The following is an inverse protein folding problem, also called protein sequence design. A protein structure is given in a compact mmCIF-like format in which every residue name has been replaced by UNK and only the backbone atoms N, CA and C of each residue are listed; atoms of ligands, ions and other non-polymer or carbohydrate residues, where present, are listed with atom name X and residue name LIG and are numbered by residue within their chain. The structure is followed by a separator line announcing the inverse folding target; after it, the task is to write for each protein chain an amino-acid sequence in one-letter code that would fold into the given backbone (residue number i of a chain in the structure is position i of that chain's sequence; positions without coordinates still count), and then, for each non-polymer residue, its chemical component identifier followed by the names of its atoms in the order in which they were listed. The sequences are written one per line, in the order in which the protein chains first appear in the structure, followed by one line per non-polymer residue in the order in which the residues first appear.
data_IF_810190243591
#
_entry.id   IF_810190243591
#
_cell.length_a   1.000
_cell.length_b   1.000
_cell.length_c   1.000
_cell.angle_alpha   90.00
_cell.angle_beta   90.00
_cell.angle_gamma   90.00
#
_symmetry.space_group_name_H-M   'P 1'
#
loop_
_entity.id
_entity.type
_entity.pdbx_description
1 polymer ?
#
# COMPACT_ATOMS: atom_id res chain seq x y z
N UNK A 1 18.86 6.03 23.64
CA UNK A 1 19.00 6.30 22.70
C UNK A 1 18.03 6.99 21.69
N UNK A 2 17.66 8.05 21.26
CA UNK A 2 16.72 8.83 20.63
C UNK A 2 16.77 8.84 19.23
N UNK A 3 17.62 7.66 18.97
CA UNK A 3 17.83 7.34 17.17
C UNK A 3 17.18 6.27 16.83
N UNK A 4 17.57 5.67 15.02
CA UNK A 4 17.17 5.12 14.40
C UNK A 4 17.76 3.48 15.09
N UNK A 5 16.72 2.50 15.33
CA UNK A 5 16.93 1.24 15.73
C UNK A 5 16.46 0.45 14.98
N UNK A 6 16.21 -1.12 15.43
CA UNK A 6 15.32 -2.06 14.98
C UNK A 6 14.27 -1.93 16.14
N UNK A 7 13.06 -2.04 15.34
CA UNK A 7 11.91 -2.02 16.42
C UNK A 7 11.12 -3.12 15.99
N UNK A 8 10.72 -3.83 17.18
CA UNK A 8 9.74 -5.15 17.02
C UNK A 8 8.88 -5.00 18.10
N UNK A 9 7.52 -5.96 17.99
CA UNK A 9 6.59 -5.74 19.01
C UNK A 9 6.62 -6.94 19.96
N UNK A 10 6.77 -6.97 20.82
CA UNK A 10 6.97 -7.63 22.47
C UNK A 10 5.64 -8.66 22.00
N UNK A 11 5.78 -10.02 22.34
CA UNK A 11 4.95 -11.03 22.07
C UNK A 11 5.07 -12.03 23.53
N UNK A 12 3.95 -12.99 23.18
CA UNK A 12 2.93 -13.54 24.43
C UNK A 12 2.63 -12.51 25.17
N UNK A 13 2.27 -13.49 26.31
CA UNK A 13 1.13 -13.23 27.74
C UNK A 13 1.54 -11.99 28.65
N UNK A 14 3.22 -11.05 28.64
CA UNK A 14 3.66 -10.59 29.88
C UNK A 14 3.36 -9.02 29.21
N UNK A 15 2.36 -8.49 29.85
CA UNK A 15 2.04 -7.19 29.69
C UNK A 15 3.36 -6.35 29.86
N UNK A 16 3.77 -5.08 29.54
CA UNK A 16 4.42 -3.59 29.77
C UNK A 16 3.56 -2.57 30.10
N UNK A 17 2.69 -2.78 29.46
CA UNK A 17 1.73 -1.28 30.24
C UNK A 17 0.95 -2.12 31.15
N UNK A 18 -0.01 -0.95 31.65
CA UNK A 18 -0.56 -1.26 32.77
C UNK A 18 -1.99 -2.17 32.37
N UNK A 19 -2.24 -2.64 31.54
CA UNK A 19 -3.44 -3.16 30.81
C UNK A 19 -3.21 -3.83 29.22
N UNK A 20 -3.88 -4.95 28.75
CA UNK A 20 -4.33 -5.13 27.58
C UNK A 20 -4.58 -4.06 26.73
N UNK A 21 -5.94 -2.98 27.06
CA UNK A 21 -5.97 -1.89 25.80
C UNK A 21 -4.84 -1.07 26.06
N UNK A 22 -4.01 -0.83 26.41
CA UNK A 22 -3.03 0.07 26.19
C UNK A 22 -1.86 -0.41 25.67
N UNK A 23 -1.24 -1.95 26.07
CA UNK A 23 -0.65 -2.85 25.90
C UNK A 23 -0.87 -3.35 23.63
N UNK A 24 -1.94 -3.21 23.30
CA UNK A 24 -2.52 -2.88 22.59
C UNK A 24 -2.01 -1.77 21.63
N UNK A 25 -2.37 -0.80 21.46
CA UNK A 25 -1.35 0.42 20.44
C UNK A 25 0.05 0.31 21.02
N UNK A 26 0.47 -0.27 21.82
CA UNK A 26 2.08 -0.16 22.59
C UNK A 26 2.67 -0.89 21.46
N UNK A 27 2.04 -2.61 21.67
CA UNK A 27 2.74 -3.43 20.18
C UNK A 27 2.50 -2.98 19.07
N UNK A 28 1.54 -2.33 18.24
CA UNK A 28 0.97 -1.95 17.13
C UNK A 28 1.52 -0.85 16.94
N UNK A 29 2.03 -0.19 17.60
CA UNK A 29 3.15 1.16 16.79
C UNK A 29 3.92 0.53 16.96
N UNK A 30 4.58 -0.76 17.69
CA UNK A 30 6.01 -1.64 16.97
C UNK A 30 5.77 -2.58 15.78
N UNK A 31 4.97 -2.90 16.24
CA UNK A 31 4.60 -3.91 14.83
C UNK A 31 4.61 -2.65 12.96
N UNK A 32 4.30 -1.97 13.39
CA UNK A 32 4.32 -0.83 12.14
C UNK A 32 5.67 -0.24 11.90
N UNK A 33 6.68 -0.59 13.01
CA UNK A 33 7.98 -0.38 12.35
C UNK A 33 8.71 -1.74 12.87
N UNK A 34 8.48 -2.67 12.60
CA UNK A 34 9.13 -3.85 12.00
C UNK A 34 9.55 -3.79 11.03
N UNK A 35 10.83 -4.31 10.87
CA UNK A 35 11.97 -4.43 9.21
C UNK A 35 10.55 -5.41 8.66
N UNK A 36 9.99 -6.77 8.47
CA UNK A 36 9.28 -7.72 8.50
C UNK A 36 8.11 -6.74 7.15
N UNK A 37 7.68 -5.77 8.31
CA UNK A 37 6.17 -4.87 8.02
C UNK A 37 6.94 -3.43 6.94
N UNK A 38 7.78 -2.60 8.13
CA UNK A 38 7.41 -1.73 7.00
C UNK A 38 8.79 -1.35 6.27
N UNK A 39 8.87 -0.23 5.06
CA UNK A 39 9.24 -0.33 3.77
C UNK A 39 10.72 0.30 3.96
N UNK A 40 10.00 1.36 4.89
CA UNK A 40 11.78 2.29 5.75
C UNK A 40 11.81 2.68 7.23
N UNK A 41 11.70 1.86 7.66
CA UNK A 41 11.64 1.99 9.37
C UNK A 41 12.47 3.07 10.27
N UNK A 42 13.90 2.36 9.87
CA UNK A 42 15.16 3.84 10.07
C UNK A 42 14.58 5.05 10.32
N UNK A 43 13.74 5.59 9.53
CA UNK A 43 13.21 6.76 9.26
C UNK A 43 11.38 6.76 9.76
N UNK A 44 11.31 6.06 10.23
CA UNK A 44 10.10 5.95 10.77
C UNK A 44 8.74 5.90 9.47
N UNK A 45 9.13 5.25 8.40
CA UNK A 45 8.26 5.35 7.33
C UNK A 45 7.81 3.91 7.40
N UNK A 46 6.27 3.83 7.43
CA UNK A 46 5.57 2.64 7.01
C UNK A 46 5.50 2.58 5.97
N UNK A 47 4.72 2.83 4.72
CA UNK A 47 4.64 2.78 3.50
C UNK A 47 3.46 4.61 3.12
N UNK A 48 3.88 4.11 1.50
CA UNK A 48 3.00 5.24 0.89
C UNK A 48 4.00 6.52 0.77
N UNK A 49 4.91 6.16 0.21
CA UNK A 49 5.97 7.63 0.27
C UNK A 49 6.56 8.01 1.83
N UNK A 50 6.42 8.88 1.82
CA UNK A 50 6.48 9.43 3.73
C UNK A 50 5.47 9.08 4.45
N UNK A 51 5.00 8.31 4.76
CA UNK A 51 3.56 7.76 5.68
C UNK A 51 4.57 7.65 7.07
N UNK A 52 4.03 7.92 8.16
CA UNK A 52 5.19 7.51 9.53
C UNK A 52 4.33 6.97 10.24
N UNK A 53 5.21 6.15 11.26
CA UNK A 53 4.50 5.71 12.34
C UNK A 53 4.75 6.80 13.72
N UNK A 54 5.57 7.84 13.62
CA UNK A 54 5.89 8.53 14.53
C UNK A 54 6.52 9.99 14.41
N UNK A 55 6.45 10.98 14.45
CA UNK A 55 7.00 12.40 13.69
C UNK A 55 8.26 12.08 13.92
N UNK A 56 9.10 11.65 14.91
CA UNK A 56 10.47 12.14 14.69
C UNK A 56 10.71 10.66 16.10
N UNK A 57 12.17 10.58 16.17
CA UNK A 57 12.09 9.12 17.51
C UNK A 57 11.80 9.77 18.96
N UNK A 58 12.63 10.87 19.05
CA UNK A 58 12.13 11.47 20.60
C UNK A 58 10.33 11.35 20.56
N UNK A 59 9.36 11.12 19.69
CA UNK A 59 8.21 11.53 19.93
C UNK A 59 8.21 9.93 19.84
N UNK A 60 8.72 9.34 19.21
CA UNK A 60 8.36 7.29 19.29
C UNK A 60 8.60 7.58 20.62
N UNK A 61 9.50 7.49 21.42
CA UNK A 61 10.43 7.09 22.44
C UNK A 61 9.40 7.70 23.64
N UNK A 62 8.63 8.81 23.47
CA UNK A 62 7.83 9.53 24.26
C UNK A 62 6.56 8.95 24.20
N UNK A 63 5.86 8.52 23.16
CA UNK A 63 4.70 7.78 23.27
C UNK A 63 5.11 6.26 23.89
N UNK A 64 5.92 5.37 23.65
CA UNK A 64 6.61 4.18 24.30
C UNK A 64 6.02 4.48 25.64
N UNK A 65 7.17 5.71 26.39
CA UNK A 65 7.19 5.71 28.13
C UNK A 65 5.92 6.17 28.23
N UNK A 66 4.86 6.69 27.92
CA UNK A 66 3.57 7.13 28.13
C UNK A 66 2.40 6.65 28.59
N UNK A 67 2.48 5.22 27.35
CA UNK A 67 1.79 4.15 27.40
C UNK A 67 2.45 3.27 28.65
N UNK A 68 3.47 2.87 28.81
CA UNK A 68 3.66 2.30 30.00
C UNK A 68 3.39 2.97 31.21
N UNK A 69 3.17 4.16 31.52
CA UNK A 69 2.96 4.97 32.62
C UNK A 69 1.23 5.22 32.91
N UNK A 70 0.53 5.42 31.49
CA UNK A 70 -0.58 5.91 31.69
C UNK A 70 -1.94 4.69 32.70
N UNK A 71 -2.64 5.23 33.08
CA UNK A 71 -3.34 4.40 33.84
C UNK A 71 -4.95 4.31 32.99
N UNK A 72 -5.45 3.14 33.45
CA UNK A 72 -6.50 2.70 32.76
C UNK A 72 -7.68 3.17 32.44
N UNK A 73 -7.56 4.30 33.29
CA UNK A 73 -9.17 5.39 33.07
C UNK A 73 -8.29 6.87 32.45
N UNK A 74 -6.95 6.50 31.71
CA UNK A 74 -6.78 7.60 30.97
C UNK A 74 -6.53 7.47 29.20
N UNK A 75 -6.46 8.74 28.55
CA UNK A 75 -6.38 9.08 27.33
C UNK A 75 -5.00 9.71 27.08
N UNK A 76 -4.20 9.06 25.98
CA UNK A 76 -3.13 9.74 25.11
C UNK A 76 -3.82 10.51 24.16
N UNK A 77 -3.27 11.83 23.78
CA UNK A 77 -3.66 12.51 22.91
C UNK A 77 -2.67 12.75 22.04
N UNK A 78 -2.45 12.23 20.39
CA UNK A 78 -1.01 12.51 19.70
C UNK A 78 -1.89 13.17 18.71
N UNK A 79 -0.50 14.60 18.20
CA UNK A 79 -1.26 15.04 17.52
C UNK A 79 0.17 15.38 16.22
N UNK A 80 0.04 14.95 15.08
CA UNK A 80 0.72 14.88 13.68
C UNK A 80 2.38 13.87 14.46
N UNK A 81 1.59 12.39 14.57
CA UNK A 81 2.80 11.68 15.48
C UNK A 81 3.40 12.07 16.49
N UNK A 82 3.11 12.87 17.15
CA UNK A 82 3.47 13.32 18.63
C UNK A 82 2.23 13.59 19.70
N UNK A 83 3.52 12.61 20.91
CA UNK A 83 2.42 13.24 22.25
C UNK A 83 2.27 14.68 22.90
N UNK A 84 0.70 14.44 23.10
CA UNK A 84 0.91 16.19 23.64
C UNK A 84 0.41 15.96 24.57
N UNK A 85 -0.64 15.35 25.34
CA UNK A 85 -1.25 15.45 26.72
C UNK A 85 -1.89 13.81 26.71
N UNK A 86 -2.16 13.56 28.27
CA UNK A 86 -3.04 12.57 28.69
C UNK A 86 -3.93 13.18 29.90
N UNK A 87 -4.87 12.90 29.35
CA UNK A 87 -5.93 13.48 30.44
C UNK A 87 -6.90 12.20 30.78
N UNK A 88 -7.52 12.35 32.12
CA UNK A 88 -8.19 11.41 32.50
C UNK A 88 -9.54 11.58 31.98
N UNK A 89 -10.01 10.15 31.41
CA UNK A 89 -11.06 10.04 30.97
C UNK A 89 -12.22 8.87 31.93
N UNK A 90 -12.28 7.77 30.69
CA UNK A 90 -12.80 6.88 31.91
C UNK A 90 -12.72 5.18 31.19
N UNK A 91 -12.68 4.32 31.79
CA UNK A 91 -12.17 2.74 31.39
C UNK A 91 -13.21 2.22 30.49
N UNK A 92 -13.87 3.07 29.61
CA UNK A 92 -14.77 2.43 28.35
C UNK A 92 -14.46 3.32 27.15
N UNK A 93 -13.04 4.52 27.38
CA UNK A 93 -12.56 5.49 26.30
C UNK A 93 -11.54 4.44 25.83
N UNK A 94 -11.19 5.81 24.89
CA UNK A 94 -9.93 5.24 23.88
C UNK A 94 -8.87 5.48 24.42
N UNK A 95 -8.19 4.51 24.96
CA UNK A 95 -6.69 4.59 25.62
C UNK A 95 -5.78 5.96 24.31
N UNK A 96 -5.97 6.12 23.41
CA UNK A 96 -5.12 7.05 22.28
C UNK A 96 -6.16 7.71 21.50
N UNK A 97 -6.42 9.10 21.17
CA UNK A 97 -6.64 9.96 20.31
C UNK A 97 -5.86 10.13 19.40
N UNK A 98 -5.99 10.33 17.84
CA UNK A 98 -5.04 10.72 17.02
C UNK A 98 -5.60 11.43 16.01
N UNK A 99 -4.91 12.19 15.93
CA UNK A 99 -5.15 13.48 14.90
C UNK A 99 -4.26 14.12 14.19
N UNK A 100 -3.94 12.84 13.08
CA UNK A 100 -2.38 13.40 12.17
C UNK A 100 -2.56 13.95 10.69
N UNK A 101 -1.69 14.84 10.30
CA UNK A 101 -1.98 16.16 8.61
C UNK A 101 -3.11 16.49 8.64
N UNK A 102 -3.88 16.66 9.59
CA UNK A 102 -4.99 17.73 9.32
C UNK A 102 -4.12 19.50 8.98
N UNK A 103 -4.96 20.05 8.14
CA UNK A 103 -4.35 21.07 7.69
C UNK A 103 -6.00 22.07 7.18
N UNK A 104 -5.96 23.50 7.61
CA UNK A 104 -7.17 24.15 7.17
C UNK A 104 -7.53 24.11 6.08
N UNK A 105 -8.44 23.88 5.32
CA UNK A 105 -8.89 23.88 3.82
C UNK A 105 -7.74 24.49 2.75
N UNK A 106 -7.89 25.45 2.98
CA UNK A 106 -6.94 26.76 2.02
C UNK A 106 -5.41 26.29 2.53
N UNK A 107 -5.11 25.61 2.79
CA UNK A 107 -3.53 25.41 3.16
C UNK A 107 -3.63 23.60 3.26
N UNK A 108 -4.26 22.76 2.96
CA UNK A 108 -4.49 21.18 2.46
C UNK A 108 -4.15 21.12 1.06
N UNK A 109 -2.47 21.81 1.20
CA UNK A 109 -1.51 21.66 0.18
C UNK A 109 -0.36 20.92 0.25
N UNK A 110 0.03 20.25 -0.33
CA UNK A 110 2.11 19.78 -0.31
C UNK A 110 2.37 20.68 0.02
N UNK A 111 2.91 21.52 -0.48
CA UNK A 111 3.71 22.74 0.06
C UNK A 111 3.86 23.48 1.16
N UNK A 112 2.34 23.54 1.44
CA UNK A 112 2.16 24.12 3.25
C UNK A 112 2.49 23.11 4.14
N UNK A 113 2.21 21.65 3.48
CA UNK A 113 2.20 20.29 4.39
C UNK A 113 4.04 20.26 4.82
N UNK A 114 4.77 20.60 3.68
CA UNK A 114 6.24 20.27 3.41
C UNK A 114 6.78 21.39 4.61
N UNK A 115 6.52 22.42 4.51
CA UNK A 115 7.05 23.67 5.09
C UNK A 115 6.74 23.61 6.66
N UNK A 116 5.69 22.98 7.09
CA UNK A 116 5.24 22.59 8.46
C UNK A 116 6.05 21.24 8.86
N UNK A 117 6.22 20.36 7.41
CA UNK A 117 7.03 19.28 8.03
C UNK A 117 8.85 19.39 8.46
N UNK A 118 9.18 20.54 7.54
CA UNK A 118 10.77 20.86 7.65
C UNK A 118 10.93 22.10 8.91
N UNK A 119 9.73 22.51 9.18
CA UNK A 119 9.72 22.84 10.62
C UNK A 119 9.45 21.89 12.00
N UNK A 120 9.36 20.75 11.45
CA UNK A 120 9.20 20.01 12.48
C UNK A 120 7.58 19.60 13.16
N UNK A 121 6.60 20.41 12.71
CA UNK A 121 5.43 20.55 13.29
C UNK A 121 4.42 19.68 12.89
N UNK A 122 4.46 19.17 11.31
CA UNK A 122 3.26 18.02 11.00
C UNK A 122 4.06 16.58 10.82
N UNK A 123 3.46 15.76 10.31
CA UNK A 123 3.68 13.87 10.01
C UNK A 123 2.76 13.99 9.25
N UNK A 124 2.98 13.46 7.86
CA UNK A 124 2.44 12.34 7.24
C UNK A 124 1.61 11.12 8.05
N UNK A 125 0.43 10.75 8.10
CA UNK A 125 -0.14 9.79 8.74
C UNK A 125 -0.50 8.83 7.36
N UNK A 126 -0.67 8.96 6.18
CA UNK A 126 -1.34 7.89 5.64
C UNK A 126 -2.81 7.89 6.35
N UNK A 127 -3.13 6.53 5.98
CA UNK A 127 -4.25 5.84 7.11
C UNK A 127 -3.64 5.29 8.17
N UNK A 128 -2.89 4.01 7.66
CA UNK A 128 -2.86 3.01 8.83
C UNK A 128 -1.15 3.31 9.74
N UNK A 129 -0.22 4.07 8.68
CA UNK A 129 0.80 4.60 9.21
C UNK A 129 0.78 4.87 10.41
N UNK A 130 0.22 6.22 10.67
CA UNK A 130 0.02 6.98 11.65
C UNK A 130 -1.03 6.88 12.80
N UNK A 131 -1.75 5.61 12.24
CA UNK A 131 -3.04 5.17 13.49
C UNK A 131 -2.71 3.49 13.87
N UNK A 132 -1.18 3.24 13.41
CA UNK A 132 -0.92 1.67 14.17
C UNK A 132 -1.86 0.72 14.03
N UNK A 133 -1.64 0.64 12.84
CA UNK A 133 -2.65 -0.63 12.53
C UNK A 133 -2.03 -1.26 10.73
N UNK A 134 -1.21 -1.02 10.57
CA UNK A 134 -0.21 -1.52 9.26
C UNK A 134 0.35 -3.07 9.78
N UNK A 135 -0.25 -4.20 8.44
CA UNK A 135 0.03 -5.52 8.65
C UNK A 135 1.10 -6.23 7.61
N UNK A 136 1.37 -5.30 7.09
CA UNK A 136 2.56 -5.53 5.41
C UNK A 136 1.52 -5.30 4.34
N UNK A 137 1.99 -5.74 3.54
CA UNK A 137 1.12 -5.88 2.46
C UNK A 137 0.11 -6.82 2.76
N UNK A 138 -0.79 -7.49 2.72
CA UNK A 138 -1.81 -8.17 3.48
C UNK A 138 -2.85 -6.91 3.12
N UNK A 139 -2.94 -5.98 4.34
CA UNK A 139 -3.89 -4.89 4.43
C UNK A 139 -4.51 -4.66 3.91
N UNK A 140 -4.09 -4.35 2.02
CA UNK A 140 -4.81 -4.47 0.86
C UNK A 140 -5.33 -5.21 0.09
N UNK A 141 -4.52 -6.34 0.16
CA UNK A 141 -4.64 -7.65 -0.48
C UNK A 141 -6.24 -8.24 -1.08
N UNK A 142 -6.92 -7.95 0.52
CA UNK A 142 -8.23 -8.44 -0.34
C UNK A 142 -8.80 -7.27 -0.93
N UNK A 143 -8.51 -6.04 -0.66
CA UNK A 143 -9.36 -5.06 -1.67
C UNK A 143 -9.41 -5.09 -2.92
N UNK A 144 -7.14 -5.63 -3.34
CA UNK A 144 -7.14 -5.27 -4.50
C UNK A 144 -7.70 -7.19 -4.91
N UNK A 145 -7.67 -7.42 -4.57
CA UNK A 145 -8.38 -9.65 -5.04
C UNK A 145 -9.66 -9.48 -5.40
N UNK A 146 -10.49 -8.43 -4.18
CA UNK A 146 -11.38 -8.20 -4.75
C UNK A 146 -12.06 -7.34 -6.35
N UNK A 147 -11.36 -6.57 -6.20
CA UNK A 147 -11.08 -5.50 -7.48
C UNK A 147 -11.11 -6.36 -8.38
N UNK A 148 -10.16 -7.29 -8.78
CA UNK A 148 -9.94 -7.98 -9.99
C UNK A 148 -10.83 -9.33 -9.86
N UNK A 149 -11.39 -9.67 -8.79
CA UNK A 149 -12.48 -10.39 -9.11
C UNK A 149 -13.59 -10.10 -9.56
N UNK A 150 -13.81 -9.03 -9.24
CA UNK A 150 -15.29 -8.04 -9.68
C UNK A 150 -15.30 -7.87 -11.10
N UNK A 151 -13.74 -7.11 -11.64
CA UNK A 151 -13.91 -7.25 -13.05
C UNK A 151 -13.77 -8.33 -13.87
N UNK A 152 -13.40 -9.69 -13.06
CA UNK A 152 -13.79 -11.39 -13.98
C UNK A 152 -14.75 -11.24 -14.01
N UNK A 153 -15.78 -11.13 -12.63
CA UNK A 153 -16.84 -11.56 -13.14
C UNK A 153 -17.89 -10.98 -13.52
N UNK A 154 -17.32 -9.18 -14.19
CA UNK A 154 -18.19 -8.40 -15.08
C UNK A 154 -17.75 -9.00 -16.61
N UNK A 155 -16.36 -9.39 -16.72
CA UNK A 155 -15.26 -8.97 -18.51
C UNK A 155 -15.42 -10.25 -18.52
N UNK A 156 -15.06 -11.60 -17.77
CA UNK A 156 -13.85 -12.39 -17.95
C UNK A 156 -15.04 -13.82 -17.74
N UNK A 157 -15.99 -13.51 -17.64
CA UNK A 157 -16.85 -15.11 -17.02
C UNK A 157 -16.59 -15.81 -15.70
N UNK A 158 -15.84 -14.54 -14.75
CA UNK A 158 -15.59 -14.89 -13.38
C UNK A 158 -14.41 -15.63 -13.06
N UNK A 159 -13.24 -15.36 -13.97
CA UNK A 159 -12.21 -15.69 -13.67
C UNK A 159 -10.98 -15.15 -14.43
N UNK A 160 -9.69 -14.22 -14.03
CA UNK A 160 -8.87 -13.92 -14.94
C UNK A 160 -7.88 -14.64 -15.77
N UNK A 161 -8.28 -16.07 -15.72
CA UNK A 161 -7.50 -17.16 -16.43
C UNK A 161 -7.09 -16.72 -17.92
N UNK A 162 -6.22 -16.66 -18.89
CA UNK A 162 -6.11 -16.27 -20.43
C UNK A 162 -5.98 -14.90 -20.06
N UNK A 163 -5.72 -13.88 -19.01
CA UNK A 163 -5.61 -12.55 -19.09
C UNK A 163 -4.44 -12.31 -18.60
N UNK A 164 -4.15 -10.60 -18.94
CA UNK A 164 -3.13 -9.98 -18.52
C UNK A 164 -3.54 -8.95 -18.09
N UNK A 165 -2.90 -9.02 -16.98
CA UNK A 165 -2.81 -7.48 -16.40
C UNK A 165 -1.55 -6.60 -16.27
N UNK A 166 -1.76 -5.45 -16.83
CA UNK A 166 -0.37 -4.61 -16.72
C UNK A 166 -0.84 -3.63 -15.76
N UNK A 167 0.86 -3.35 -14.91
CA UNK A 167 0.84 -2.49 -13.28
C UNK A 167 1.75 -1.87 -13.40
N UNK A 168 2.20 -1.29 -12.38
CA UNK A 168 3.33 -0.64 -11.46
C UNK A 168 3.36 -0.27 -10.27
N UNK A 169 4.37 0.21 -9.67
CA UNK A 169 4.44 0.07 -8.15
C UNK A 169 4.20 -1.24 -7.48
N UNK A 170 5.61 -1.73 -6.64
CA UNK A 170 6.04 -2.72 -6.40
C UNK A 170 6.17 -2.41 -4.93
N UNK A 171 5.97 -1.16 -4.09
CA UNK A 171 5.69 -0.80 -2.33
C UNK A 171 5.07 -1.57 -1.57
N UNK A 172 5.25 -0.79 -0.52
CA UNK A 172 3.86 -1.79 0.58
C UNK A 172 2.70 -2.04 0.20
N UNK A 173 2.20 -1.16 -0.49
CA UNK A 173 0.64 -1.36 -0.39
C UNK A 173 0.46 -2.17 -2.39
N UNK A 174 1.91 -1.74 -3.58
CA UNK A 174 1.60 -1.96 -4.61
C UNK A 174 2.19 -2.99 -5.02
N UNK A 175 3.09 -3.58 -3.79
CA UNK A 175 3.34 -5.53 -3.99
C UNK A 175 2.28 -6.26 -3.61
N UNK A 176 0.82 -5.93 -3.48
CA UNK A 176 -0.14 -6.78 -3.40
C UNK A 176 -1.19 -7.12 -5.07
N UNK A 177 -0.68 -6.38 -5.85
CA UNK A 177 -0.86 -6.70 -6.71
C UNK A 177 -0.69 -7.52 -7.62
N UNK A 178 0.33 -8.06 -7.96
CA UNK A 178 0.34 -9.70 -8.23
C UNK A 178 0.18 -10.49 -8.03
N UNK A 179 0.13 -10.94 -6.39
CA UNK A 179 -0.98 -11.76 -5.51
C UNK A 179 -2.19 -11.64 -5.71
N UNK A 180 -2.96 -10.95 -5.93
CA UNK A 180 -4.26 -10.28 -6.13
C UNK A 180 -4.79 -10.96 -7.74
N UNK A 181 -3.86 -10.59 -8.38
CA UNK A 181 -3.90 -10.98 -10.02
C UNK A 181 -4.09 -12.56 -9.70
N UNK A 182 -2.94 -13.28 -9.55
CA UNK A 182 -2.65 -14.50 -9.24
C UNK A 182 -3.62 -15.38 -8.60
N UNK A 183 -4.27 -15.05 -7.53
CA UNK A 183 -5.50 -15.06 -6.53
C UNK A 183 -6.50 -15.26 -7.62
N UNK A 184 -6.52 -14.33 -8.39
CA UNK A 184 -7.85 -14.22 -9.59
C UNK A 184 -7.33 -14.98 -10.91
N UNK A 185 -6.42 -15.78 -10.89
CA UNK A 185 -5.54 -17.10 -11.72
C UNK A 185 -5.03 -16.51 -12.98
N UNK A 186 -5.08 -14.98 -12.95
CA UNK A 186 -4.76 -14.47 -14.30
C UNK A 186 -3.01 -13.89 -14.13
N UNK A 187 -2.55 -13.52 -15.27
CA UNK A 187 -0.97 -12.80 -14.81
C UNK A 187 -1.19 -11.79 -14.71
N UNK A 188 0.13 -11.33 -14.02
CA UNK A 188 0.67 -9.70 -13.83
C UNK A 188 2.03 -9.44 -14.47
N UNK A 189 1.44 -8.26 -15.38
CA UNK A 189 2.85 -7.58 -15.50
C UNK A 189 3.22 -6.15 -14.94
N UNK A 190 4.17 -6.76 -13.50
CA UNK A 190 4.24 -5.50 -12.74
C UNK A 190 5.97 -4.66 -13.13
N UNK A 191 5.72 -3.09 -13.58
CA UNK A 191 6.89 -2.20 -13.59
C UNK A 191 7.36 -1.54 -12.13
N UNK A 192 8.23 -1.98 -11.90
CA UNK A 192 8.97 -1.06 -10.71
C UNK A 192 10.12 -0.41 -10.94
N UNK A 193 10.11 0.75 -10.41
CA UNK A 193 11.97 1.50 -10.61
C UNK A 193 13.01 1.25 -9.97
N UNK A 194 12.61 0.51 -8.94
CA UNK A 194 13.29 0.32 -7.52
C UNK A 194 13.66 -1.23 -7.55
N UNK A 195 14.89 -1.98 -8.05
CA UNK A 195 15.21 -3.22 -8.04
C UNK A 195 14.65 -4.16 -6.50
N UNK A 196 15.18 -2.94 -5.42
CA UNK A 196 15.24 -3.77 -3.74
C UNK A 196 13.20 -3.67 -3.93
N UNK A 197 12.64 -2.88 -4.67
CA UNK A 197 10.80 -3.01 -4.06
C UNK A 197 11.14 -4.58 -5.06
N UNK A 198 11.25 -4.46 -5.87
CA UNK A 198 10.81 -5.90 -6.94
C UNK A 198 11.38 -7.41 -5.91
N UNK A 199 12.66 -7.02 -5.76
CA UNK A 199 13.38 -8.17 -4.93
C UNK A 199 12.49 -8.93 -3.53
N UNK A 200 12.22 -7.58 -2.81
CA UNK A 200 11.38 -7.53 -1.34
C UNK A 200 10.66 -8.77 -1.51
N UNK A 201 8.96 -8.16 -2.42
CA UNK A 201 7.75 -8.84 -3.58
C UNK A 201 8.05 -10.65 -3.59
N UNK A 202 9.52 -10.68 -4.43
CA UNK A 202 9.73 -12.47 -4.17
C UNK A 202 10.09 -12.95 -2.57
N UNK A 203 10.76 -12.25 -2.22
CA UNK A 203 11.28 -12.83 -0.86
C UNK A 203 9.78 -13.21 0.08
N UNK A 204 9.19 -11.84 0.00
CA UNK A 204 7.63 -12.02 0.51
C UNK A 204 6.83 -12.76 0.21
N UNK A 205 6.84 -13.40 -1.22
CA UNK A 205 5.72 -14.72 -2.18
C UNK A 205 5.07 -13.64 -2.59
N UNK A 206 5.09 -12.33 -2.87
CA UNK A 206 3.95 -11.43 -3.34
C UNK A 206 3.92 -11.45 -4.94
N UNK A 207 5.41 -12.25 -5.21
CA UNK A 207 5.54 -11.48 -6.95
C UNK A 207 6.19 -13.51 -7.30
N UNK A 208 6.31 -13.64 -8.08
CA UNK A 208 6.65 -15.00 -9.03
C UNK A 208 8.05 -14.94 -8.72
N UNK A 209 8.46 -14.08 -9.76
CA UNK A 209 9.26 -13.97 -10.60
C UNK A 209 9.99 -13.00 -11.52
N UNK A 210 11.22 -12.63 -10.93
CA UNK A 210 11.58 -11.28 -12.36
C UNK A 210 12.22 -11.35 -13.09
N UNK A 211 11.74 -10.88 -14.26
CA UNK A 211 12.45 -11.02 -15.33
C UNK A 211 14.00 -10.04 -15.78
N UNK A 212 14.00 -10.29 -16.84
CA UNK A 212 15.88 -9.63 -17.46
C UNK A 212 15.51 -8.35 -17.81
N UNK A 213 14.63 -8.43 -18.83
CA UNK A 213 14.21 -7.37 -19.63
C UNK A 213 13.03 -7.30 -20.00
N UNK A 214 12.42 -6.19 -20.11
CA UNK A 214 10.62 -6.05 -20.89
C UNK A 214 10.22 -7.23 -21.66
N UNK A 215 11.20 -7.11 -22.84
CA UNK A 215 11.05 -8.08 -23.78
C UNK A 215 11.01 -9.68 -23.22
N UNK A 216 11.44 -10.39 -22.13
CA UNK A 216 11.94 -11.07 -21.66
C UNK A 216 10.45 -11.42 -20.56
N UNK A 217 10.31 -10.21 -19.78
CA UNK A 217 8.90 -10.08 -18.97
C UNK A 217 7.53 -10.70 -20.06
N UNK A 218 7.57 -10.06 -20.94
CA UNK A 218 6.48 -10.11 -22.48
C UNK A 218 6.19 -11.23 -22.66
N UNK A 219 7.34 -12.27 -22.86
CA UNK A 219 7.31 -13.49 -23.60
C UNK A 219 7.08 -14.33 -22.59
N UNK A 220 7.41 -13.86 -21.67
CA UNK A 220 6.49 -15.23 -20.07
C UNK A 220 5.12 -14.93 -19.95
N UNK A 221 4.86 -13.68 -19.94
CA UNK A 221 3.35 -13.29 -19.50
C UNK A 221 2.57 -14.25 -21.11
N UNK A 222 3.39 -13.66 -22.16
CA UNK A 222 1.74 -14.09 -23.33
C UNK A 222 1.88 -15.75 -23.23
N UNK A 223 3.33 -16.20 -22.82
CA UNK A 223 3.28 -17.87 -22.61
C UNK A 223 2.19 -17.98 -21.71
N UNK A 224 2.15 -17.71 -20.54
CA UNK A 224 1.55 -17.87 -19.62
C UNK A 224 -0.34 -17.51 -19.73
N UNK A 225 -0.29 -16.48 -20.72
CA UNK A 225 -1.46 -15.92 -20.68
C UNK A 225 -1.95 -17.33 -22.12
N UNK A 226 -1.43 -17.70 -22.90
CA UNK A 226 -1.86 -18.31 -23.84
C UNK A 226 -1.49 -20.10 -23.28
N UNK A 227 -0.91 -20.00 -21.99
CA UNK A 227 -1.22 -21.78 -21.65
C UNK A 227 -2.22 -21.68 -20.54
N UNK A 228 -2.73 -20.52 -20.20
CA UNK A 228 -4.10 -20.05 -18.79
C UNK A 228 -3.61 -20.77 -17.69
N UNK A 229 -2.23 -19.88 -17.36
CA UNK A 229 -1.35 -20.32 -15.95
C UNK A 229 -1.34 -18.93 -15.51
N UNK A 230 -1.55 -18.59 -14.41
CA UNK A 230 -1.61 -17.94 -13.34
C UNK A 230 0.18 -17.53 -13.11
N UNK A 231 0.65 -16.19 -13.59
CA UNK A 231 2.00 -16.02 -13.16
C UNK A 231 2.10 -14.33 -12.79
N UNK A 232 2.78 -13.92 -12.13
CA UNK A 232 3.12 -12.57 -11.88
C UNK A 232 4.82 -12.23 -11.88
N UNK A 233 4.93 -11.46 -13.13
CA UNK A 233 6.27 -11.26 -13.64
C UNK A 233 6.49 -9.74 -12.93
N UNK A 234 7.77 -9.46 -12.55
CA UNK A 234 8.04 -7.98 -12.31
C UNK A 234 9.15 -7.91 -12.97
N UNK A 235 9.37 -6.60 -13.42
CA UNK A 235 10.11 -6.03 -14.27
C UNK A 235 10.72 -4.91 -13.50
N UNK A 236 12.45 -4.48 -14.12
CA UNK A 236 12.82 -3.35 -13.07
C UNK A 236 13.08 -2.07 -14.43
N UNK A 237 12.18 -1.32 -14.18
CA UNK A 237 12.07 0.17 -15.17
C UNK A 237 11.08 1.02 -15.09
N UNK A 238 10.85 2.45 -15.37
CA UNK A 238 10.19 3.22 -15.08
C UNK A 238 8.93 2.94 -15.99
N UNK A 239 7.97 3.04 -15.36
CA UNK A 239 6.34 2.89 -16.02
C UNK A 239 5.99 3.92 -16.65
N UNK A 240 6.59 5.35 -16.85
CA UNK A 240 6.36 6.55 -17.46
C UNK A 240 7.74 6.12 -19.09
N UNK A 241 8.19 5.19 -19.00
CA UNK A 241 8.51 4.64 -20.23
C UNK A 241 8.19 3.67 -20.87
N UNK A 242 7.79 2.20 -20.11
CA UNK A 242 7.56 0.93 -20.44
C UNK A 242 6.40 0.92 -20.86
N UNK A 243 5.30 1.77 -20.38
CA UNK A 243 4.16 1.78 -20.63
C UNK A 243 4.17 2.03 -21.92
N UNK A 244 4.40 3.28 -22.52
CA UNK A 244 4.15 4.05 -23.61
C UNK A 244 4.86 2.91 -25.10
N UNK A 245 5.83 1.83 -24.62
CA UNK A 245 6.76 1.51 -25.11
C UNK A 245 5.98 0.44 -25.36
N UNK A 246 5.41 -0.65 -24.47
CA UNK A 246 4.51 -1.52 -24.82
C UNK A 246 3.20 -1.18 -25.85
N UNK A 247 2.56 -0.24 -25.35
CA UNK A 247 1.18 -0.19 -26.09
C UNK A 247 1.47 0.57 -27.61
N UNK A 248 3.28 1.23 -27.47
CA UNK A 248 3.67 0.56 -29.38
C UNK A 248 3.81 0.10 -29.98
N UNK A 249 4.05 -1.33 -29.09
CA UNK A 249 4.62 -2.19 -29.57
C UNK A 249 3.46 -3.16 -29.70
N UNK A 250 2.15 -2.81 -29.53
CA UNK A 250 0.57 -3.52 -29.43
C UNK A 250 0.50 -4.41 -28.46
N UNK A 251 1.04 -4.32 -27.20
CA UNK A 251 1.04 -5.60 -26.23
C UNK A 251 -0.44 -6.06 -25.98
N UNK A 252 -0.69 -6.69 -25.80
CA UNK A 252 -2.21 -7.22 -25.44
C UNK A 252 -2.65 -7.44 -24.23
N UNK A 253 -2.61 -6.21 -23.44
CA UNK A 253 -2.58 -6.08 -21.88
C UNK A 253 -4.46 -6.28 -21.76
N UNK A 254 -4.91 -7.11 -20.81
CA UNK A 254 -6.56 -7.54 -20.90
C UNK A 254 -7.09 -6.67 -19.89
N UNK A 255 -6.31 -5.89 -18.87
CA UNK A 255 -6.47 -4.99 -17.72
C UNK A 255 -5.42 -3.90 -17.70
N UNK A 256 -5.83 -2.81 -17.36
CA UNK A 256 -4.16 -2.10 -16.91
C UNK A 256 -4.74 -1.29 -15.74
N UNK A 257 -3.81 -1.12 -14.77
CA UNK A 257 -3.71 -0.19 -13.81
C UNK A 257 -2.60 0.43 -13.39
N UNK A 258 -2.29 1.03 -12.30
CA UNK A 258 -1.34 1.65 -11.51
C UNK A 258 -1.65 1.90 -10.02
N UNK A 259 -0.54 1.55 -9.43
CA UNK A 259 0.13 1.50 -8.03
C UNK A 259 1.02 2.29 -7.32
N UNK A 260 1.77 2.83 -8.48
CA UNK A 260 3.17 4.03 -7.79
C UNK A 260 2.55 5.16 -7.00
N UNK A 261 3.31 5.74 -6.24
CA UNK A 261 3.50 6.48 -5.31
C UNK A 261 2.73 7.86 -5.79
N UNK A 262 1.92 8.60 -7.07
CA UNK A 262 1.77 9.67 -7.77
C UNK A 262 1.15 10.38 -6.41
N UNK A 263 0.61 9.92 -5.71
CA UNK A 263 -0.33 10.65 -4.52
C UNK A 263 0.86 11.90 -4.32
N UNK A 264 1.82 11.35 -4.01
CA UNK A 264 2.84 12.35 -3.80
C UNK A 264 4.49 12.67 -4.91
N UNK A 265 4.39 13.76 -5.68
CA UNK A 265 5.33 13.74 -6.62
C UNK A 265 6.80 13.76 -6.72
N UNK A 266 7.13 13.92 -5.09
CA UNK A 266 8.25 13.79 -4.75
C UNK A 266 8.21 12.35 -5.03
N UNK A 267 7.79 11.22 -4.61
CA UNK A 267 8.32 10.00 -4.83
C UNK A 267 8.01 9.13 -6.01
N UNK A 268 7.52 9.92 -7.15
CA UNK A 268 7.25 9.29 -8.52
C UNK A 268 8.39 9.56 -9.23
N UNK A 269 9.39 8.75 -9.47
CA UNK A 269 10.20 9.04 -10.63
C UNK A 269 10.54 9.70 -11.84
N UNK A 270 11.04 10.78 -12.03
CA UNK A 270 11.04 11.44 -13.74
C UNK A 270 11.68 10.46 -14.49
N UNK A 271 11.25 10.12 -15.86
CA UNK A 271 11.51 9.28 -16.94
C UNK A 271 13.10 10.01 -17.17
N UNK A 272 13.15 11.12 -18.01
CA UNK A 272 14.02 11.86 -18.04
C UNK A 272 14.93 12.27 -17.45
N UNK A 273 15.71 11.70 -16.11
CA UNK A 273 17.01 11.90 -15.73
C UNK A 273 17.43 10.29 -15.23
N UNK A 274 18.35 10.23 -14.87
CA UNK A 274 19.23 9.00 -14.26
C UNK A 274 18.87 9.41 -12.88
N UNK A 275 18.49 7.86 -12.31
CA UNK A 275 18.36 7.94 -10.56
C UNK A 275 19.62 8.65 -9.71
N UNK A 276 20.61 8.80 -10.13
CA UNK A 276 21.96 10.29 -9.59
C UNK A 276 21.02 11.20 -9.99
N UNK A 277 20.61 11.89 -10.75
CA UNK A 277 20.51 13.20 -11.13
C UNK A 277 18.68 13.39 -10.37
N UNK A 278 18.15 12.68 -10.44
CA UNK A 278 17.01 12.40 -10.05
C UNK A 278 17.02 12.86 -8.20
N UNK A 279 17.62 11.83 -7.99
CA UNK A 279 17.75 12.04 -6.45
C UNK A 279 18.76 13.55 -5.94
N UNK A 280 19.88 14.14 -7.25
CA UNK A 280 20.06 15.34 -6.91
C UNK A 280 19.20 16.29 -6.47
N UNK A 281 18.56 16.13 -7.91
CA UNK A 281 17.53 17.02 -8.00
C UNK A 281 16.59 17.24 -6.88
N UNK A 282 15.88 16.43 -6.69
CA UNK A 282 14.71 16.10 -5.50
C UNK A 282 15.27 16.62 -4.70
N UNK A 283 16.78 16.83 -4.18
CA UNK A 283 17.23 17.59 -2.72
C UNK A 283 17.24 19.14 -2.90
N UNK A 284 18.23 19.30 -4.13
CA UNK A 284 18.35 20.79 -4.38
C UNK A 284 17.18 22.24 -5.01
N UNK A 285 16.35 21.15 -6.07
CA UNK A 285 15.23 21.94 -6.53
C UNK A 285 14.22 20.98 -6.70
N UNK A 286 13.46 21.02 -5.78
CA UNK A 286 12.54 19.90 -5.32
C UNK A 286 10.98 20.36 -6.22
N UNK A 287 10.57 21.55 -6.51
CA UNK A 287 9.97 22.16 -7.37
C UNK A 287 10.10 21.73 -8.83
N UNK A 288 11.12 21.96 -9.32
CA UNK A 288 11.60 21.11 -10.92
C UNK A 288 11.44 19.86 -11.02
N UNK A 289 11.79 19.12 -9.65
CA UNK A 289 11.99 17.69 -9.17
C UNK A 289 10.11 17.23 -9.45
N UNK A 290 9.20 18.11 -8.90
CA UNK A 290 7.75 17.57 -9.13
C UNK A 290 7.50 17.99 -10.29
N UNK A 291 7.77 19.15 -11.06
CA UNK A 291 6.97 19.54 -12.31
C UNK A 291 7.63 18.15 -13.89
N UNK A 292 8.79 17.73 -13.15
CA UNK A 292 9.39 16.63 -14.25
C UNK A 292 8.76 15.20 -13.67
N UNK A 293 8.33 14.83 -12.57
CA UNK A 293 7.28 14.09 -11.35
C UNK A 293 6.03 14.00 -12.92
N UNK A 294 5.15 14.78 -12.82
CA UNK A 294 4.30 15.60 -13.54
C UNK A 294 4.00 15.18 -14.79
N UNK A 295 5.24 15.93 -15.72
CA UNK A 295 5.50 15.05 -17.00
C UNK A 295 4.74 13.32 -17.30
N UNK A 296 6.52 13.08 -16.68
CA UNK A 296 6.33 11.71 -16.61
C UNK A 296 5.18 10.66 -16.51
N UNK A 297 4.20 11.26 -14.95
CA UNK A 297 3.08 10.70 -14.87
C UNK A 297 1.95 10.90 -15.72
N UNK A 298 1.64 12.47 -16.87
CA UNK A 298 1.15 12.54 -18.08
C UNK A 298 1.71 11.76 -19.44
N UNK A 299 2.88 11.39 -19.33
CA UNK A 299 3.18 10.23 -20.35
C UNK A 299 2.83 8.73 -19.63
N UNK A 300 2.58 8.59 -18.82
CA UNK A 300 1.97 7.20 -18.03
C UNK A 300 0.82 6.92 -18.03
N UNK A 301 -0.19 8.43 -17.83
CA UNK A 301 -1.70 8.46 -17.87
C UNK A 301 -2.00 8.11 -19.24
N UNK A 302 -0.98 8.65 -20.43
CA UNK A 302 -1.17 9.24 -21.74
C UNK A 302 -1.36 7.58 -22.05
N UNK A 303 -0.45 6.52 -21.98
CA UNK A 303 -0.29 5.45 -22.38
C UNK A 303 -1.55 4.05 -21.59
N UNK A 304 -1.73 4.47 -20.22
CA UNK A 304 -3.01 3.64 -20.26
C UNK A 304 -4.46 4.11 -20.92
N UNK A 305 -4.33 5.58 -21.06
CA UNK A 305 -5.63 6.09 -22.07
C UNK A 305 -5.48 5.32 -23.98
N UNK A 306 -3.85 5.10 -24.02
CA UNK A 306 -4.01 4.43 -25.40
C UNK A 306 -4.58 3.09 -24.98
N UNK A 307 -3.88 2.24 -23.90
CA UNK A 307 -4.37 1.15 -23.46
C UNK A 307 -6.18 0.86 -23.73
N UNK A 308 -6.83 1.93 -22.80
CA UNK A 308 -8.28 2.21 -23.08
C UNK A 308 -8.67 1.94 -24.43
N UNK A 309 -8.35 3.09 -25.42
CA UNK A 309 -8.69 3.23 -26.55
C UNK A 309 -8.92 2.01 -27.57
N UNK A 310 -7.82 1.15 -27.08
CA UNK A 310 -7.25 -0.22 -27.65
C UNK A 310 -7.97 -1.15 -26.77
N UNK A 311 -8.95 -1.00 -26.11
CA UNK A 311 -10.14 -2.12 -25.68
C UNK A 311 -10.05 -2.53 -24.63
N UNK A 312 -8.26 -2.13 -23.71
CA UNK A 312 -8.37 -2.86 -22.71
C UNK A 312 -9.54 -2.16 -21.32
N UNK A 313 -9.42 -3.25 -19.96
CA UNK A 313 -10.28 -2.88 -18.79
C UNK A 313 -8.71 -1.85 -18.57
N UNK A 314 -9.40 -0.71 -18.42
CA UNK A 314 -8.32 0.91 -17.75
C UNK A 314 -9.19 1.08 -16.69
N UNK A 315 -8.47 1.34 -15.17
CA UNK A 315 -8.77 2.15 -13.89
C UNK A 315 -7.71 2.38 -13.16
N UNK A 316 -8.04 3.27 -12.36
CA UNK A 316 -7.06 3.74 -11.37
C UNK A 316 -7.23 3.48 -9.71
N UNK A 317 -6.45 3.30 -9.20
CA UNK A 317 -5.99 2.28 -8.00
C UNK A 317 -5.86 2.97 -7.12
N UNK A 318 -6.24 4.75 -6.80
CA UNK A 318 -6.54 5.01 -5.76
C UNK A 318 -4.92 6.01 -5.31
N UNK A 319 -4.38 6.16 -6.21
CA UNK A 319 -3.06 7.26 -6.07
C UNK A 319 -2.97 8.14 -6.60
N UNK A 320 -3.49 8.83 -6.86
CA UNK A 320 -3.94 10.56 -7.78
C UNK A 320 -3.53 10.20 -9.24
N UNK A 321 -2.93 9.55 -9.77
CA UNK A 321 -2.25 9.41 -10.74
C UNK A 321 -2.67 10.37 -12.41
N UNK A 322 -4.16 10.16 -12.11
CA UNK A 322 -5.04 11.26 -13.13
C UNK A 322 -4.83 12.51 -12.79
N UNK A 323 -5.11 12.47 -11.52
CA UNK A 323 -4.82 14.16 -11.34
C UNK A 323 -3.46 14.76 -11.10
N UNK A 324 -2.70 14.02 -11.22
CA UNK A 324 -1.00 14.74 -11.03
C UNK A 324 -1.07 14.91 -13.28
N UNK A 325 -1.55 13.47 -13.49
CA UNK A 325 -1.23 13.80 -14.68
C UNK A 325 -1.83 14.92 -15.64
N UNK A 326 -3.29 15.16 -15.12
CA UNK A 326 -4.08 16.43 -16.12
C UNK A 326 -2.86 17.95 -15.01
N UNK A 327 -2.40 17.09 -13.98
CA UNK A 327 -1.35 18.90 -13.88
C UNK A 327 -0.65 19.00 -14.22
N UNK A 328 0.39 17.88 -14.65
CA UNK A 328 1.30 17.43 -15.94
C UNK A 328 0.90 17.69 -17.43
N UNK A 329 -0.46 18.31 -17.68
CA UNK A 329 -1.08 18.51 -18.96
C UNK A 329 -1.46 17.83 -19.79
N UNK A 330 -1.86 16.58 -19.23
CA UNK A 330 -2.89 15.71 -20.09
C UNK A 330 -4.18 15.41 -19.84
N UNK A 331 -5.01 16.20 -20.88
CA UNK A 331 -6.46 16.38 -20.72
C UNK A 331 -7.29 15.14 -20.30
N UNK A 332 -7.29 13.95 -21.06
CA UNK A 332 -7.80 13.01 -20.92
C UNK A 332 -7.44 11.76 -19.74
N UNK A 333 -6.66 12.79 -18.74
CA UNK A 333 -6.36 12.12 -17.25
C UNK A 333 -7.59 11.68 -16.47
N UNK A 334 -8.82 11.70 -16.99
CA UNK A 334 -10.02 11.35 -16.01
C UNK A 334 -11.17 9.94 -17.57
N UNK A 335 -10.38 9.83 -18.42
CA UNK A 335 -11.34 9.32 -19.62
C UNK A 335 -11.55 7.82 -18.98
N UNK A 336 -10.75 7.30 -17.93
CA UNK A 336 -11.03 6.25 -17.12
C UNK A 336 -11.50 6.20 -15.85
N UNK A 337 -12.55 5.44 -14.83
CA UNK A 337 -13.04 5.52 -14.02
C UNK A 337 -11.73 5.33 -12.81
N UNK A 338 -12.05 5.31 -11.11
CA UNK A 338 -11.82 5.18 -10.34
C UNK A 338 -12.02 3.65 -9.99
N UNK A 339 -11.30 2.68 -9.10
CA UNK A 339 -11.93 1.37 -8.83
C UNK A 339 -12.92 1.53 -8.04
N UNK A 340 -12.74 2.76 -6.91
CA UNK A 340 -13.90 2.52 -5.99
C UNK A 340 -15.28 2.94 -6.74
N UNK A 341 -15.83 4.21 -7.46
CA UNK A 341 -16.73 3.94 -8.49
C UNK A 341 -16.86 2.90 -9.33
N UNK A 342 -15.63 1.67 -9.74
CA UNK A 342 -16.29 1.61 -10.91
C UNK A 342 -16.47 -0.66 -10.21
N UNK A 343 -15.89 -1.21 -9.30
CA UNK A 343 -16.36 -2.01 -8.68
C UNK A 343 -16.57 -2.43 -6.94
N UNK A 344 -15.77 -1.70 -6.38
CA UNK A 344 -15.82 -1.34 -4.64
C UNK A 344 -16.74 -1.05 -4.31
N UNK A 345 -17.71 0.30 -4.36
CA UNK A 345 -18.43 0.81 -3.95
C UNK A 345 -20.06 0.14 -3.64
N UNK A 346 -20.21 -1.10 -4.38
CA UNK A 346 -21.12 -2.03 -3.93
C UNK A 346 -21.19 -2.97 -2.63
N UNK A 347 -19.73 -2.90 -2.64
CA UNK A 347 -19.12 -3.83 -0.84
C UNK A 347 -19.66 -2.70 0.18
N UNK A 348 -19.28 -1.47 -0.21
CA UNK A 348 -19.19 -0.55 1.05
C UNK A 348 -21.04 -0.03 1.10
N UNK A 349 -21.57 -0.34 0.30
CA UNK A 349 -23.24 -0.12 0.85
C UNK A 349 -23.66 -1.36 1.73
N UNK A 350 -23.68 -2.11 1.37
CA UNK A 350 -23.41 -3.69 2.28
C UNK A 350 -22.74 -3.27 3.54
N UNK A 351 -21.57 -2.27 4.13
CA UNK A 351 -20.88 -2.18 4.93
C UNK A 351 -19.71 -2.89 5.06
N UNK A 352 -19.53 -3.76 4.12
CA UNK A 352 -18.24 -4.69 3.86
C UNK A 352 -16.81 -3.30 3.73
N UNK A 353 -15.94 -3.66 4.16
CA UNK A 353 -14.77 -3.30 4.16
C UNK A 353 -13.13 -3.86 4.25
N UNK A 354 -11.87 -2.76 4.54
CA UNK A 354 -10.80 -3.65 4.41
C UNK A 354 -10.89 -3.92 6.61
N UNK A 355 -11.57 -5.35 6.69
CA UNK A 355 -11.30 -5.68 7.96
C UNK A 355 -10.09 -6.66 8.60
N UNK A 356 -9.87 -6.16 9.69
CA UNK A 356 -8.81 -7.23 10.24
C UNK A 356 -8.27 -7.00 11.56
N UNK A 357 -7.67 -7.85 11.78
CA UNK A 357 -7.50 -8.81 13.44
C UNK A 357 -6.35 -8.98 13.22
N UNK A 358 -5.46 -8.81 14.49
CA UNK A 358 -4.11 -8.98 14.89
C UNK A 358 -3.76 -9.89 15.91
N UNK A 359 -2.96 -10.92 16.04
CA UNK A 359 -2.61 -11.69 17.04
C UNK A 359 -1.64 -11.34 17.83
N UNK A 360 -1.85 -10.09 18.96
CA UNK A 360 -1.11 -9.78 19.84
C UNK A 360 -0.01 -10.91 20.64
N UNK A 361 -0.58 -12.24 20.41
CA UNK A 361 0.41 -13.34 21.12
C UNK A 361 1.80 -13.86 20.45
N UNK A 362 1.69 -12.58 18.88
CA UNK A 362 2.91 -13.20 17.59
C UNK A 362 2.73 -14.59 17.55
N UNK A 363 1.67 -15.72 17.53
CA UNK A 363 1.83 -17.05 17.46
C UNK A 363 0.25 -17.10 16.11
N UNK A 364 1.14 -17.51 15.23
CA UNK A 364 -0.01 -17.93 13.50
C UNK A 364 -0.96 -19.01 14.35
N UNK A 365 -0.89 -19.61 15.16
CA UNK A 365 -2.13 -20.77 15.80
C UNK A 365 -3.35 -19.63 15.44
N UNK A 366 -3.38 -18.60 16.63
CA UNK A 366 -4.16 -17.50 16.91
C UNK A 366 -5.09 -17.21 15.55
N UNK A 367 -4.21 -16.76 14.86
CA UNK A 367 -4.95 -16.37 13.57
C UNK A 367 -5.23 -18.16 12.66
N UNK A 368 -4.84 -19.24 12.71
CA UNK A 368 -5.33 -19.91 12.10
C UNK A 368 -7.04 -20.89 12.77
N UNK A 369 -6.71 -20.19 14.24
CA UNK A 369 -7.89 -20.37 15.24
C UNK A 369 -9.61 -19.57 14.75
N UNK A 370 -8.63 -18.25 14.40
CA UNK A 370 -9.76 -16.98 13.93
C UNK A 370 -10.17 -17.72 12.90
N UNK A 371 -9.46 -18.08 11.90
CA UNK A 371 -9.98 -18.22 10.35
C UNK A 371 -11.01 -19.73 10.30
N UNK A 372 -10.98 -20.13 11.05
CA UNK A 372 -11.68 -21.08 11.51
C UNK A 372 -13.03 -21.05 12.15
N UNK A 373 -12.77 -19.89 13.03
CA UNK A 373 -13.83 -19.47 13.82
C UNK A 373 -15.28 -19.06 12.56
N UNK A 374 -14.34 -18.01 11.49
CA UNK A 374 -14.58 -17.17 10.75
C UNK A 374 -15.62 -17.81 9.69
N UNK A 375 -14.98 -19.53 9.13
CA UNK A 375 -15.78 -20.25 8.26
C UNK A 375 -16.97 -20.59 8.85
N UNK A 376 -16.78 -21.02 10.36
CA UNK A 376 -18.33 -21.86 10.65
C UNK A 376 -19.05 -21.18 11.10
N UNK A 377 -18.96 -19.36 11.75
CA UNK A 377 -19.53 -18.45 11.63
C UNK A 377 -20.55 -18.21 10.02
N UNK A 378 -19.84 -18.15 9.62
CA UNK A 378 -20.34 -17.66 7.92
C UNK A 378 -20.08 -18.60 6.93
N UNK A 379 -20.95 -20.37 7.62
CA UNK A 379 -20.90 -21.32 6.02
C UNK A 379 -21.22 -21.54 5.03
N UNK A 380 -21.90 -20.45 4.64
CA UNK A 380 -22.66 -19.96 3.22
C UNK A 380 -22.28 -19.00 2.49
N UNK A 381 -21.26 -18.75 2.90
CA UNK A 381 -20.51 -17.38 2.28
C UNK A 381 -19.18 -18.16 1.22
N UNK A 382 -19.72 -18.85 -0.15
CA UNK A 382 -18.73 -19.28 -0.22
C UNK A 382 -17.36 -18.44 -1.44
N UNK A 383 -17.55 -17.12 -1.47
CA UNK A 383 -16.40 -16.07 -1.47
C UNK A 383 -15.82 -15.86 -0.43
N UNK A 384 -15.89 -15.68 0.80
CA UNK A 384 -15.52 -15.98 1.98
C UNK A 384 -14.62 -16.72 2.07
N UNK A 385 -15.40 -18.24 1.98
CA UNK A 385 -14.10 -19.47 2.14
C UNK A 385 -13.75 -19.70 1.73
N UNK A 386 -13.60 -18.97 0.05
CA UNK A 386 -12.33 -19.12 -0.79
C UNK A 386 -11.66 -18.06 -0.41
N UNK A 387 -11.49 -16.75 -0.12
CA UNK A 387 -10.74 -15.34 0.06
C UNK A 387 -9.81 -16.57 1.35
N UNK A 388 -10.34 -16.88 2.55
CA UNK A 388 -9.86 -17.53 3.50
C UNK A 388 -8.76 -19.07 3.39
N UNK A 389 -9.15 -19.28 2.46
CA UNK A 389 -8.12 -20.63 1.81
C UNK A 389 -6.95 -20.04 1.20
N UNK A 390 -7.34 -18.86 0.32
CA UNK A 390 -6.47 -19.29 -0.12
C UNK A 390 -5.17 -17.47 0.54
N UNK A 391 -5.48 -16.88 1.58
CA UNK A 391 -5.11 -16.44 2.34
C UNK A 391 -4.07 -17.06 3.18
N UNK A 392 -4.28 -18.09 3.80
CA UNK A 392 -4.30 -19.02 4.46
C UNK A 392 -2.76 -20.19 3.98
N UNK A 393 -2.90 -20.11 2.36
CA UNK A 393 -2.19 -21.02 1.81
C UNK A 393 -0.85 -19.75 1.12
N UNK A 394 -1.43 -18.57 0.86
CA UNK A 394 0.01 -18.13 0.18
C UNK A 394 0.19 -17.07 0.92
N UNK A 395 -0.30 -16.33 1.57
CA UNK A 395 -0.23 -14.86 2.13
C UNK A 395 1.11 -15.56 3.38
N UNK A 396 2.40 -15.17 3.53
CA UNK A 396 3.05 -15.09 4.59
C UNK A 396 3.04 -13.37 5.84
N UNK A 397 2.89 -14.00 6.90
CA UNK A 397 2.92 -13.33 7.87
C UNK A 397 4.03 -12.52 7.89
N UNK A 398 3.28 -10.85 8.30
CA UNK A 398 5.04 -9.95 8.56
C UNK A 398 4.75 -9.22 10.19
N UNK A 399 5.57 -9.59 10.15
CA UNK A 399 5.60 -9.20 11.91
C UNK A 399 4.73 -9.82 12.82
N UNK A 400 3.72 -9.10 13.74
CA UNK A 400 2.70 -9.78 14.42
C UNK A 400 1.73 -10.65 13.71
N UNK A 401 1.66 -12.38 13.58
CA UNK A 401 0.11 -12.60 12.48
C UNK A 401 -1.01 -12.00 12.48
N UNK A 402 -1.90 -11.57 11.67
CA UNK A 402 -2.71 -10.45 11.45
C UNK A 402 -3.70 -11.35 10.10
#
# INVERSE_FOLDING_TARGET
MSGPRVVRSPRGTQLHCANWQIEAPYRMLQNNLDPEVAERPDDLVVYGGTGRAARSWPAFDAMMRTMQTMKPDETMLVQSGKPVGVFRTHEWAPRVLLANSNLVGDWATWDEFRRLENLGLTMYGQMTAGSWIYIGTQGILQGTYECFAEIARRKFKGTLAGTITLTAGLGGMGGAQPLAITMNDGVALCIDVDPTRVQRRVETRYLDEIADSLEDAVARCEAAKKARKKLSVGVVGNAADMFPKLLAQGFAADIVTDQTSAHDPMSYVPNDLTFEAAEKLRATNPEHYIDRSRAAMAAHCRAMVGFLDAGAEVFDYGNSLRREAQLGGYDRAFDYPGFLPAYIRPLFCEGKGPFRWVALSGDPRDIAATDRAVLEEFPDDEDLAKWMRLASEQVAFQGLPA
#
